data_IF_937963256465
#
_entry.id   IF_937963256465
#
_cell.length_a   1.000
_cell.length_b   1.000
_cell.length_c   1.000
_cell.angle_alpha   90.00
_cell.angle_beta   90.00
_cell.angle_gamma   90.00
#
_symmetry.space_group_name_H-M   'P 1'
#
loop_
_entity.id
_entity.type
_entity.pdbx_description
1 polymer ?
#
# COMPACT_ATOMS: atom_id res chain seq x y z
N UNK A 1 22.57 9.79 14.23
CA UNK A 1 22.46 9.11 13.37
C UNK A 1 21.00 8.96 12.65
N UNK A 2 20.55 8.90 11.63
CA UNK A 2 19.23 8.43 11.37
C UNK A 2 19.08 7.08 10.96
N UNK A 3 17.68 6.61 11.03
CA UNK A 3 17.41 5.30 10.69
C UNK A 3 16.42 5.13 9.72
N UNK A 4 16.77 3.77 9.00
CA UNK A 4 15.88 3.38 8.18
C UNK A 4 14.41 3.46 8.38
N UNK A 5 13.41 3.75 7.83
CA UNK A 5 11.72 3.69 7.86
C UNK A 5 11.67 2.23 7.88
N UNK A 6 10.71 1.72 8.62
CA UNK A 6 10.63 0.19 8.76
C UNK A 6 9.37 0.17 7.17
N UNK A 7 9.74 -1.56 7.09
CA UNK A 7 9.37 -1.90 5.64
C UNK A 7 8.55 -3.12 6.35
N UNK A 8 7.21 -3.33 5.46
CA UNK A 8 5.94 -4.71 5.77
C UNK A 8 5.34 -5.05 4.67
N UNK A 9 5.59 -6.13 4.29
CA UNK A 9 4.84 -6.63 3.17
C UNK A 9 3.21 -6.88 3.10
N UNK A 10 3.03 -6.07 1.93
CA UNK A 10 1.66 -6.33 1.57
C UNK A 10 0.68 -7.42 1.33
N UNK A 11 -0.41 -7.17 2.61
CA UNK A 11 -1.12 -9.33 2.29
C UNK A 11 -1.63 -9.62 1.01
N UNK A 12 -2.24 -8.55 0.47
CA UNK A 12 -2.93 -8.21 -0.48
C UNK A 12 -2.09 -8.85 -2.18
N UNK A 13 -0.91 -7.97 -2.65
CA UNK A 13 0.04 -8.05 -3.62
C UNK A 13 1.30 -8.50 -3.68
N UNK A 14 1.91 -9.07 -2.08
CA UNK A 14 3.30 -8.96 -1.90
C UNK A 14 4.30 -8.14 -1.72
N UNK A 15 3.86 -6.61 -2.53
CA UNK A 15 4.82 -6.02 -2.64
C UNK A 15 5.31 -4.77 -1.07
N UNK A 16 6.70 -4.99 -1.15
CA UNK A 16 6.40 -4.20 0.00
C UNK A 16 6.31 -2.65 0.35
N UNK A 17 5.62 -2.57 1.39
CA UNK A 17 5.03 -1.03 1.86
C UNK A 17 4.83 -0.54 3.55
N UNK A 18 4.72 0.11 3.53
CA UNK A 18 4.88 1.14 5.06
C UNK A 18 3.67 0.69 5.88
N UNK A 19 4.17 0.32 7.02
CA UNK A 19 3.62 -0.21 8.16
C UNK A 19 2.51 1.26 7.85
N UNK A 20 1.13 0.22 8.54
CA UNK A 20 -0.09 1.32 8.85
C UNK A 20 -0.91 2.15 7.83
N UNK A 21 0.12 2.15 6.13
CA UNK A 21 -0.61 3.12 5.29
C UNK A 21 -1.40 1.92 4.26
N UNK A 22 -1.70 2.40 3.14
CA UNK A 22 -2.28 2.16 1.86
C UNK A 22 -0.81 1.47 1.53
N UNK A 23 -1.44 0.06 0.48
CA UNK A 23 0.06 -0.31 -0.41
C UNK A 23 -0.49 0.93 -1.18
N UNK A 24 0.54 1.56 -1.89
CA UNK A 24 0.68 1.82 -3.34
C UNK A 24 0.81 1.61 -4.23
N UNK A 25 1.03 0.00 -4.97
CA UNK A 25 0.93 -0.58 -5.65
C UNK A 25 -0.35 -1.02 -5.69
N UNK A 26 -1.33 -1.82 -4.83
CA UNK A 26 -2.79 -1.90 -5.38
C UNK A 26 -3.61 -1.37 -4.83
N UNK A 27 -3.65 0.13 -4.02
CA UNK A 27 -4.64 0.28 -3.09
C UNK A 27 -5.10 -0.21 -2.35
N UNK A 28 -4.73 -1.10 -1.77
CA UNK A 28 -5.77 -1.72 -0.59
C UNK A 28 -5.25 -1.86 0.70
N UNK A 29 -6.24 -1.40 1.54
CA UNK A 29 -5.74 -1.67 3.34
C UNK A 29 -6.83 -2.10 3.71
N UNK A 30 -6.53 -3.09 4.75
CA UNK A 30 -7.25 -4.25 5.47
C UNK A 30 -8.48 -4.60 4.35
N UNK A 31 -8.19 -5.86 2.99
CA UNK A 31 -9.23 -6.32 2.36
C UNK A 31 -9.79 -5.16 2.16
N UNK A 32 -9.93 -3.90 1.91
CA UNK A 32 -10.90 -2.63 1.12
C UNK A 32 -9.75 -2.17 0.10
N UNK A 33 -10.15 -2.23 -1.28
CA UNK A 33 -10.23 -1.23 -2.11
C UNK A 33 -10.07 0.51 -2.15
N UNK A 34 -9.11 0.89 -1.93
CA UNK A 34 -9.35 2.37 -1.47
C UNK A 34 -9.33 3.41 -2.60
N UNK A 35 -8.53 3.05 -3.55
CA UNK A 35 -8.45 3.10 -5.03
C UNK A 35 -8.23 2.44 -6.07
N UNK A 36 -8.43 2.10 -6.97
CA UNK A 36 -7.95 1.47 -8.48
C UNK A 36 -7.03 2.57 -9.17
N UNK A 37 -6.09 1.96 -10.06
CA UNK A 37 -5.08 3.34 -10.23
C UNK A 37 -5.42 3.28 -12.05
N UNK A 38 -6.59 2.34 -12.51
CA UNK A 38 -7.65 2.09 -13.31
C UNK A 38 -9.06 2.98 -13.42
N UNK A 39 -9.14 3.18 -12.22
CA UNK A 39 -10.79 4.14 -12.39
C UNK A 39 -10.40 5.70 -12.81
N UNK A 40 -11.26 5.92 -14.00
CA UNK A 40 -10.97 6.97 -14.59
C UNK A 40 -11.39 8.06 -13.60
N UNK A 41 -10.80 9.02 -12.93
CA UNK A 41 -11.31 10.22 -12.00
C UNK A 41 -11.97 11.06 -12.77
N UNK A 42 -13.43 11.12 -12.75
CA UNK A 42 -14.48 12.23 -13.47
C UNK A 42 -14.33 13.38 -12.70
#
# INVERSE_FOLDING_TARGET
ALSAPGISTCAECGEPKMPHRICPSCGMYKGRSVYSLDAEIE
#
